data_IF_693266142572
#
_entry.id   IF_693266142572
#
_cell.length_a   1.000
_cell.length_b   1.000
_cell.length_c   1.000
_cell.angle_alpha   90.00
_cell.angle_beta   90.00
_cell.angle_gamma   90.00
#
_symmetry.space_group_name_H-M   'P 1'
#
loop_
_entity.id
_entity.type
_entity.pdbx_description
1 polymer ?
#
# COMPACT_ATOMS: atom_id res chain seq x y z
N UNK A 1 -10.54 9.89 -6.75
CA UNK A 1 -9.78 9.22 -5.60
C UNK A 1 -8.76 8.70 -6.11
N UNK A 2 -9.04 7.79 -6.73
CA UNK A 2 -7.42 6.82 -7.54
C UNK A 2 -6.97 7.31 -7.84
N UNK A 3 -6.85 8.55 -9.20
CA UNK A 3 -5.90 9.38 -9.13
C UNK A 3 -4.24 9.96 -8.88
N UNK A 4 -4.72 10.21 -7.18
CA UNK A 4 -3.92 10.66 -6.08
C UNK A 4 -2.91 9.24 -5.93
N UNK A 5 -3.28 8.14 -5.67
CA UNK A 5 -2.68 7.08 -5.12
C UNK A 5 -1.75 6.53 -6.20
N UNK A 6 -2.42 6.77 -7.73
CA UNK A 6 -1.70 6.16 -9.19
C UNK A 6 -0.91 7.00 -9.23
N UNK A 7 -1.07 8.78 -9.00
CA UNK A 7 -0.07 9.41 -9.69
C UNK A 7 1.46 9.53 -8.50
N UNK A 8 0.92 8.96 -7.06
CA UNK A 8 2.08 9.32 -6.21
C UNK A 8 2.56 7.67 -6.05
N UNK A 9 2.04 6.85 -6.61
CA UNK A 9 2.46 5.42 -7.00
C UNK A 9 3.45 5.25 -8.25
N UNK A 10 2.82 6.36 -9.59
CA UNK A 10 3.78 6.99 -10.39
C UNK A 10 4.71 7.46 -9.96
N UNK A 11 5.18 8.14 -8.97
CA UNK A 11 6.09 9.64 -9.11
C UNK A 11 7.60 8.90 -8.36
N UNK A 12 8.34 7.57 -9.62
CA UNK A 12 9.11 6.79 -9.48
C UNK A 12 9.58 6.54 -10.95
N UNK A 13 11.04 5.98 -11.52
CA UNK A 13 11.11 6.75 -12.58
C UNK A 13 10.83 6.93 -13.91
N UNK A 14 10.79 8.02 -14.93
CA UNK A 14 10.25 7.50 -16.11
C UNK A 14 11.23 6.70 -16.92
N UNK A 15 10.97 5.53 -17.56
CA UNK A 15 11.26 4.97 -18.68
C UNK A 15 11.77 3.66 -18.53
N UNK A 16 12.49 2.75 -19.01
CA UNK A 16 12.48 1.21 -19.16
C UNK A 16 12.83 0.29 -17.12
N UNK A 17 13.53 1.55 -16.33
CA UNK A 17 13.45 1.36 -15.34
C UNK A 17 12.42 0.99 -14.33
N UNK A 18 11.31 1.60 -14.43
CA UNK A 18 10.18 1.36 -14.03
C UNK A 18 9.82 0.28 -14.03
N UNK A 19 9.64 -0.26 -15.40
CA UNK A 19 9.02 -1.51 -15.88
C UNK A 19 10.17 -2.58 -15.54
N UNK A 20 11.66 -2.74 -15.27
CA UNK A 20 12.05 -3.73 -15.06
C UNK A 20 11.60 -3.94 -13.15
N UNK A 21 11.69 -2.60 -12.57
CA UNK A 21 11.30 -2.25 -11.04
C UNK A 21 9.77 -2.73 -11.03
N UNK A 22 8.76 -2.45 -11.69
CA UNK A 22 7.87 -3.09 -11.81
C UNK A 22 7.67 -5.13 -11.91
N UNK A 23 8.90 -5.02 -12.71
CA UNK A 23 8.85 -6.70 -12.91
C UNK A 23 9.39 -7.44 -11.65
N UNK A 24 10.40 -6.72 -11.14
CA UNK A 24 11.37 -6.97 -9.93
C UNK A 24 10.00 -6.87 -8.73
N UNK A 25 9.30 -5.75 -8.44
CA UNK A 25 8.15 -6.14 -7.78
C UNK A 25 7.18 -7.34 -7.65
N UNK A 26 6.90 -7.77 -8.86
CA UNK A 26 6.25 -8.29 -8.91
C UNK A 26 6.56 -10.12 -8.67
N UNK A 27 8.03 -10.39 -8.92
CA UNK A 27 8.96 -11.53 -8.41
C UNK A 27 9.05 -11.68 -6.40
N UNK A 28 9.18 -10.29 -6.04
CA UNK A 28 9.31 -10.54 -4.70
C UNK A 28 7.70 -10.23 -4.20
N UNK A 29 6.70 -9.72 -4.96
CA UNK A 29 5.56 -10.27 -4.18
C UNK A 29 4.92 -11.88 -4.39
N UNK A 30 5.32 -12.52 -5.11
CA UNK A 30 5.16 -13.82 -5.43
C UNK A 30 5.98 -14.27 -4.79
N UNK A 31 7.24 -14.02 -4.35
CA UNK A 31 7.70 -14.97 -3.15
C UNK A 31 7.21 -14.47 -1.97
N UNK A 32 6.63 -13.19 -1.65
CA UNK A 32 6.12 -13.12 -0.34
C UNK A 32 4.90 -14.32 -0.38
N UNK A 33 4.09 -14.44 -1.15
CA UNK A 33 3.17 -15.05 -1.39
C UNK A 33 3.40 -16.93 -0.87
N UNK A 34 4.78 -17.06 -0.52
CA UNK A 34 5.17 -18.27 -0.34
C UNK A 34 5.35 -18.41 1.26
N UNK A 35 5.33 -17.26 1.89
CA UNK A 35 5.64 -16.38 3.64
C UNK A 35 7.61 -16.15 3.37
N UNK A 36 8.11 -15.89 2.14
CA UNK A 36 9.46 -15.09 1.59
C UNK A 36 9.24 -13.55 2.99
N UNK A 37 9.34 -13.43 3.96
CA UNK A 37 9.65 -12.32 4.95
C UNK A 37 10.67 -11.17 4.20
N UNK A 38 11.96 -12.28 4.16
CA UNK A 38 12.64 -11.01 3.33
C UNK A 38 12.57 -10.25 2.00
N UNK A 39 11.47 -11.07 1.49
CA UNK A 39 11.26 -10.54 -0.07
C UNK A 39 9.69 -9.40 0.19
N UNK A 40 9.02 -10.18 1.41
CA UNK A 40 8.60 -8.53 1.33
C UNK A 40 8.63 -7.70 2.10
N UNK A 41 9.80 -7.70 3.03
CA UNK A 41 10.49 -6.41 4.04
C UNK A 41 11.08 -5.43 2.79
N UNK A 42 11.76 -5.71 1.67
CA UNK A 42 11.97 -5.45 0.23
C UNK A 42 11.07 -4.27 0.04
N UNK A 43 9.73 -4.89 -0.32
CA UNK A 43 8.50 -3.98 -0.79
C UNK A 43 8.40 -3.25 0.13
N UNK A 44 8.51 -3.52 1.81
CA UNK A 44 7.64 -2.17 2.84
C UNK A 44 8.83 -1.09 2.55
N UNK A 45 10.30 -1.51 2.44
CA UNK A 45 10.98 -0.33 2.40
C UNK A 45 10.93 0.17 1.00
N UNK A 46 10.88 -0.02 0.16
CA UNK A 46 10.72 0.61 -0.86
C UNK A 46 8.87 1.68 -1.16
N UNK A 47 8.11 0.89 -0.62
CA UNK A 47 7.39 2.02 -0.50
C UNK A 47 6.64 2.48 0.40
N UNK A 48 6.87 2.25 1.97
CA UNK A 48 6.71 3.20 3.08
C UNK A 48 6.76 4.41 3.35
N UNK A 49 7.67 5.45 2.47
CA UNK A 49 7.55 6.88 2.36
C UNK A 49 6.55 7.49 1.52
N UNK A 50 6.09 6.50 0.37
CA UNK A 50 5.20 6.38 0.15
C UNK A 50 3.67 6.61 0.08
N UNK A 51 3.71 5.35 1.08
CA UNK A 51 2.91 5.50 1.86
C UNK A 51 2.38 6.30 2.67
N UNK A 52 3.37 6.21 3.52
CA UNK A 52 3.18 7.42 4.57
C UNK A 52 2.85 8.96 4.06
N UNK A 53 3.55 9.36 2.88
CA UNK A 53 3.18 10.61 2.74
C UNK A 53 1.85 10.81 2.25
N UNK A 54 1.32 9.78 1.18
CA UNK A 54 -0.02 9.71 1.61
C UNK A 54 -1.22 9.62 2.43
N UNK A 55 -0.82 8.85 3.76
CA UNK A 55 -1.68 8.47 4.26
C UNK A 55 -1.44 9.73 5.25
N UNK A 56 -0.53 10.65 5.47
CA UNK A 56 -0.29 11.63 5.93
C UNK A 56 -0.93 12.98 5.49
N UNK A 57 -0.86 12.97 4.20
CA UNK A 57 -1.76 14.26 3.44
C UNK A 57 -3.13 13.90 3.86
N UNK A 58 -3.77 12.94 4.02
CA UNK A 58 -5.31 12.44 4.37
C UNK A 58 -5.67 12.84 5.47
N UNK A 59 -4.61 12.01 6.67
CA UNK A 59 -5.42 12.15 8.20
C UNK A 59 -5.05 13.22 8.87
N UNK A 60 -3.80 13.91 8.28
CA UNK A 60 -3.61 15.59 9.04
C UNK A 60 -2.87 15.09 10.42
N UNK A 61 -3.00 14.08 11.05
CA UNK A 61 -2.50 13.78 12.45
C UNK A 61 -1.27 11.65 12.22
N UNK A 62 0.41 12.75 12.74
CA UNK A 62 1.19 12.15 12.50
C UNK A 62 1.26 10.51 12.95
N UNK A 63 1.12 10.02 14.47
CA UNK A 63 1.18 9.27 15.21
C UNK A 63 -0.03 8.12 14.60
N UNK A 64 -1.60 8.46 14.16
CA UNK A 64 -2.01 7.94 13.52
C UNK A 64 -2.15 7.41 12.01
N UNK A 65 -0.92 8.44 11.21
CA UNK A 65 -0.41 7.72 10.30
C UNK A 65 0.13 6.50 10.06
N UNK A 66 1.29 6.89 10.91
CA UNK A 66 1.95 5.65 10.99
C UNK A 66 1.28 4.24 11.40
N UNK A 67 0.64 4.24 12.41
CA UNK A 67 -0.50 2.98 12.76
C UNK A 67 -1.11 2.34 11.21
N UNK A 68 -1.56 3.51 10.63
CA UNK A 68 -2.50 2.87 9.46
C UNK A 68 -1.39 2.72 8.52
N UNK A 69 -0.17 3.25 8.28
CA UNK A 69 0.96 2.64 7.00
C UNK A 69 1.32 1.35 7.63
N UNK A 70 1.41 0.71 9.18
CA UNK A 70 1.64 -0.46 9.10
C UNK A 70 0.21 -1.39 9.33
N UNK A 71 -1.32 -1.38 9.29
CA UNK A 71 -2.05 -1.94 8.62
C UNK A 71 -2.30 -2.04 7.35
N UNK A 72 -1.67 -0.74 6.61
CA UNK A 72 -2.03 -1.32 4.98
C UNK A 72 -0.92 -2.14 4.70
N UNK A 73 0.39 -2.02 5.18
CA UNK A 73 1.33 -3.61 4.84
C UNK A 73 0.85 -4.85 5.49
N UNK A 74 0.52 -4.74 7.19
CA UNK A 74 -0.37 -6.17 7.48
C UNK A 74 -1.25 -6.49 6.34
N UNK A 75 -2.20 -5.32 5.50
CA UNK A 75 -3.85 -5.97 4.41
C UNK A 75 -2.47 -6.66 3.18
N UNK A 76 -2.03 -6.04 2.92
CA UNK A 76 -1.05 -6.78 1.99
C UNK A 76 -0.60 -7.95 2.12
N UNK A 77 0.41 -8.52 2.99
CA UNK A 77 0.69 -9.48 3.60
C UNK A 77 -0.48 -10.40 3.74
N UNK A 78 -1.51 -9.95 4.67
CA UNK A 78 -2.90 -11.40 4.08
C UNK A 78 -3.42 -11.14 3.42
N UNK A 79 -3.38 -10.26 2.21
CA UNK A 79 -4.02 -10.44 0.30
C UNK A 79 -2.43 -11.52 0.25
N UNK A 80 -1.52 -11.43 -0.06
CA UNK A 80 -0.23 -12.46 -0.69
C UNK A 80 -0.46 -13.79 -0.45
N UNK A 81 -0.57 -14.07 1.09
CA UNK A 81 -1.26 -15.32 1.57
C UNK A 81 -2.64 -15.87 0.99
N UNK A 82 -2.99 -15.13 1.04
CA UNK A 82 -4.57 -15.53 0.20
C UNK A 82 -4.96 -15.61 -1.16
N UNK A 83 -3.54 -16.19 -1.57
CA UNK A 83 -3.53 -16.01 -3.11
C UNK A 83 -3.75 -14.77 -3.95
N UNK A 84 -4.07 -13.83 -3.89
CA UNK A 84 -3.70 -12.37 -5.16
C UNK A 84 -2.65 -12.59 -5.28
N UNK A 85 -1.86 -13.00 -5.15
CA UNK A 85 -0.25 -12.22 -5.81
C UNK A 85 -0.15 -12.50 -7.35
N UNK A 86 -1.35 -12.84 -8.14
CA UNK A 86 -1.12 -12.74 -9.32
C UNK A 86 -1.76 -11.52 -9.63
N UNK A 87 -2.74 -10.72 -9.12
CA UNK A 87 -3.04 -9.33 -8.98
C UNK A 87 -2.08 -8.04 -9.39
N UNK A 88 -0.72 -8.33 -8.69
CA UNK A 88 -0.04 -7.03 -9.03
C UNK A 88 0.28 -6.57 -7.78
N UNK A 89 1.44 -6.80 -7.11
CA UNK A 89 1.77 -5.39 -5.89
C UNK A 89 0.99 -4.95 -6.02
N UNK A 90 1.56 -3.65 -6.95
CA UNK A 90 1.06 -2.05 -6.61
C UNK A 90 -0.40 -2.21 -6.48
N UNK A 91 -1.39 -2.86 -7.23
CA UNK A 91 -2.81 -2.94 -6.97
C UNK A 91 -2.79 -3.44 -6.01
N UNK A 92 -2.90 -4.15 -5.47
CA UNK A 92 -3.03 -4.90 -3.69
C UNK A 92 -2.63 -3.68 -2.86
N UNK A 93 -1.49 -3.11 -2.79
CA UNK A 93 -1.25 -2.06 -2.14
C UNK A 93 -1.97 -0.59 -2.38
N UNK A 94 -2.39 -0.18 -3.63
CA UNK A 94 -3.09 0.67 -3.98
C UNK A 94 -4.98 0.34 -2.92
N UNK A 95 -5.30 -1.08 -3.13
CA UNK A 95 -6.42 -1.23 -3.05
C UNK A 95 -6.40 -1.12 -0.94
N UNK A 96 -5.10 -1.69 -0.44
CA UNK A 96 -5.33 -1.76 1.21
C UNK A 96 -5.27 -0.15 1.53
N UNK A 97 -4.50 0.66 1.07
CA UNK A 97 -4.87 2.00 1.28
C UNK A 97 -5.96 2.67 1.27
N UNK A 98 -6.45 2.46 0.20
CA UNK A 98 -7.75 2.73 -0.14
C UNK A 98 -8.83 1.96 0.82
N UNK A 99 -8.78 1.07 1.17
CA UNK A 99 -9.62 0.13 2.17
C UNK A 99 -9.19 0.87 4.08
N UNK A 100 -7.92 1.02 3.65
CA UNK A 100 -7.55 1.47 5.58
C UNK A 100 -8.28 2.78 5.49
N UNK A 101 -8.10 3.91 4.44
CA UNK A 101 -8.58 5.38 4.43
C UNK A 101 -9.90 5.46 4.50
N UNK A 102 -10.81 4.35 4.07
CA UNK A 102 -12.14 4.68 4.28
C UNK A 102 -12.54 3.58 5.28
N UNK A 103 -11.91 3.16 5.91
CA UNK A 103 -12.17 2.31 7.04
C UNK A 103 -12.22 3.63 8.51
N UNK A 104 -10.72 4.45 8.32
CA UNK A 104 -10.63 5.35 9.10
C UNK A 104 -11.41 6.84 9.22
N UNK A 105 -12.25 6.69 7.58
CA UNK A 105 -12.98 7.76 7.43
C UNK A 105 -14.12 7.93 8.15
N UNK A 106 -14.61 6.31 7.87
CA UNK A 106 -15.99 5.95 8.66
C UNK A 106 -15.72 5.93 10.59
N UNK A 107 -14.96 5.63 11.02
CA UNK A 107 -14.27 6.09 12.10
C UNK A 107 -14.24 7.39 12.41
N UNK A 108 -14.42 8.20 12.06
CA UNK A 108 -14.51 10.14 11.94
C UNK A 108 -16.08 10.50 12.07
N UNK A 109 -16.47 10.01 10.68
CA UNK A 109 -17.49 10.02 10.65
C UNK A 109 -18.92 9.48 11.17
N UNK A 110 -18.89 8.93 12.29
CA UNK A 110 -19.56 8.29 13.24
C UNK A 110 -21.22 8.64 12.89
N UNK A 111 -22.02 7.95 13.06
CA UNK A 111 -23.23 8.64 12.48
C UNK A 111 -23.30 9.72 13.28
N UNK A 112 -23.92 10.98 12.25
CA UNK A 112 -23.94 12.15 12.85
C UNK A 112 -25.29 12.43 13.69
N UNK A 113 -25.10 12.56 14.97
CA UNK A 113 -26.04 12.50 15.87
C UNK A 113 -27.44 13.55 14.89
N UNK A 114 -28.90 12.93 14.97
CA UNK A 114 -29.79 13.77 14.21
C UNK A 114 -29.90 15.18 14.64
#
# INVERSE_FOLDING_TARGET
MDLLVKSVLHRLPEGADAVLRAQDDEMLFASAATGDLDSFEVLVTRYSSAVLWIVRSRIGDGALADDVVIAVFCQVWHAAQRGVAGQGFVRVLSKAVGACLTGLDRLRCGPRPA
#
